data_IF_240818148665
#
_entry.id   IF_240818148665
#
_cell.length_a   1.000
_cell.length_b   1.000
_cell.length_c   1.000
_cell.angle_alpha   90.00
_cell.angle_beta   90.00
_cell.angle_gamma   90.00
#
_symmetry.space_group_name_H-M   'P 1'
#
loop_
_entity.id
_entity.type
_entity.pdbx_description
1 polymer ?
#
# COMPACT_ATOMS: atom_id res chain seq x y z
N UNK A 1 8.60 85.42 3.84
CA UNK A 1 8.77 84.06 4.01
C UNK A 1 8.00 83.65 3.94
N UNK A 2 7.57 83.11 2.99
CA UNK A 2 6.33 81.66 3.07
C UNK A 2 7.00 79.87 2.95
N UNK A 3 6.50 79.89 3.86
CA UNK A 3 6.00 78.14 4.10
C UNK A 3 5.84 77.16 3.17
N UNK A 4 6.13 76.64 1.87
CA UNK A 4 5.28 75.51 1.09
C UNK A 4 5.12 74.80 1.66
N UNK A 5 3.79 75.06 1.51
CA UNK A 5 2.64 73.53 2.61
C UNK A 5 2.22 73.34 1.36
N UNK A 6 3.06 71.94 1.39
CA UNK A 6 2.93 71.29 -0.09
C UNK A 6 3.13 69.77 0.31
N UNK A 7 3.06 69.06 1.28
CA UNK A 7 3.12 67.62 1.36
C UNK A 7 1.68 66.53 0.61
N UNK A 8 2.08 66.29 -0.31
CA UNK A 8 1.24 64.97 -1.07
C UNK A 8 1.06 63.84 -0.31
N UNK A 9 -0.04 64.20 0.92
CA UNK A 9 0.44 63.28 1.86
C UNK A 9 -1.05 62.00 1.74
N UNK A 10 -1.40 62.33 0.79
CA UNK A 10 -2.64 61.71 0.30
C UNK A 10 -3.01 60.77 -0.76
N UNK A 11 -1.96 60.74 -1.58
CA UNK A 11 -1.70 60.32 -2.86
C UNK A 11 -0.84 58.66 -2.42
N UNK A 12 0.16 59.03 -1.88
CA UNK A 12 1.33 58.14 -0.70
C UNK A 12 0.88 57.06 -0.21
N UNK A 13 -0.56 57.34 0.17
CA UNK A 13 -1.35 56.89 1.40
C UNK A 13 -2.04 55.73 0.85
N UNK A 14 -2.69 56.08 -0.24
CA UNK A 14 -3.67 55.25 -1.26
C UNK A 14 -2.85 54.84 -2.18
N UNK A 15 -1.77 55.06 -2.63
CA UNK A 15 -0.97 53.79 -3.21
C UNK A 15 -0.43 52.84 -2.48
N UNK A 16 0.08 52.96 -1.25
CA UNK A 16 0.38 52.41 -0.28
C UNK A 16 -0.54 50.83 0.23
N UNK A 17 -2.04 51.65 0.24
CA UNK A 17 -3.38 50.58 0.72
C UNK A 17 -3.58 49.76 -0.71
N UNK A 18 -3.49 50.73 -1.99
CA UNK A 18 -3.58 49.78 -2.91
C UNK A 18 -2.80 48.43 -3.65
N UNK A 19 -1.51 48.71 -2.87
CA UNK A 19 -0.33 47.87 -2.82
C UNK A 19 -0.57 46.50 -2.08
N UNK A 20 -0.70 47.03 -0.68
CA UNK A 20 -1.42 46.32 -0.05
C UNK A 20 -2.15 45.44 -0.20
N UNK A 21 -3.25 46.03 -0.13
CA UNK A 21 -4.44 44.90 -0.81
C UNK A 21 -4.14 43.81 -2.11
N UNK A 22 -3.55 44.39 -2.79
CA UNK A 22 -2.98 43.53 -4.23
C UNK A 22 -2.13 42.28 -3.85
N UNK A 23 -1.05 42.87 -2.31
CA UNK A 23 -0.42 41.87 -2.47
C UNK A 23 -1.26 40.82 -1.12
N UNK A 24 -2.40 41.09 -0.30
CA UNK A 24 -3.03 40.68 0.13
C UNK A 24 -3.58 39.64 -0.54
N UNK A 25 -4.28 39.83 -1.17
CA UNK A 25 -5.31 38.79 -2.74
C UNK A 25 -4.28 38.03 -2.90
N UNK A 26 -3.31 38.35 -3.55
CA UNK A 26 -2.10 37.07 -4.39
C UNK A 26 -2.29 36.37 -3.19
N UNK A 27 -1.50 36.69 -1.57
CA UNK A 27 -1.13 35.66 -0.44
C UNK A 27 -2.47 34.84 -0.30
N UNK A 28 -3.75 35.40 -0.43
CA UNK A 28 -5.19 34.46 -0.24
C UNK A 28 -4.72 33.93 -1.57
N UNK A 29 -5.00 34.09 -2.58
CA UNK A 29 -4.74 33.08 -3.66
C UNK A 29 -3.92 32.52 -3.44
N UNK A 30 -2.78 32.15 -3.47
CA UNK A 30 -1.84 30.58 -2.88
C UNK A 30 -2.28 30.48 -1.52
N UNK A 31 -2.56 30.57 -0.88
CA UNK A 31 -3.03 29.97 -0.07
C UNK A 31 -4.21 29.35 -0.19
N UNK A 32 -4.66 29.39 -0.88
CA UNK A 32 -6.10 28.18 -1.36
C UNK A 32 -5.53 27.49 -2.57
N UNK A 33 -4.68 28.17 -3.51
CA UNK A 33 -4.12 26.99 -3.52
C UNK A 33 -3.27 25.80 -3.28
N UNK A 34 -2.37 26.49 -1.95
CA UNK A 34 -1.69 25.54 -1.30
C UNK A 34 -2.88 24.79 -0.77
N UNK A 35 -3.55 24.98 -0.03
CA UNK A 35 -4.58 23.83 0.19
C UNK A 35 -5.26 23.70 -0.22
N UNK A 36 -5.20 23.57 -1.80
CA UNK A 36 -6.11 22.71 -2.56
C UNK A 36 -5.16 21.68 -3.31
N UNK A 37 -3.90 21.72 -3.38
CA UNK A 37 -2.57 21.04 -4.26
C UNK A 37 -2.60 19.86 -2.50
N UNK A 38 -2.66 20.60 -1.22
CA UNK A 38 -2.25 19.27 -0.05
C UNK A 38 -3.76 18.65 0.21
N UNK A 39 -4.91 18.96 -0.47
CA UNK A 39 -5.87 18.01 -0.29
C UNK A 39 -5.87 17.35 -1.22
N UNK A 40 -5.59 17.41 -2.23
CA UNK A 40 -5.64 16.20 -3.75
C UNK A 40 -4.27 15.36 -3.28
N UNK A 41 -3.29 16.15 -2.68
CA UNK A 41 -1.96 15.01 -2.21
C UNK A 41 -2.31 14.08 -0.80
N UNK A 42 -3.11 14.64 -0.30
CA UNK A 42 -3.69 13.34 0.66
C UNK A 42 -4.69 12.55 0.38
N UNK A 43 -5.41 12.76 -0.43
CA UNK A 43 -6.36 12.25 -1.19
C UNK A 43 -6.09 11.13 -2.00
N UNK A 44 -4.95 11.10 -2.51
CA UNK A 44 -4.02 10.34 -3.45
C UNK A 44 -2.52 9.06 -2.59
N UNK A 45 -2.97 9.90 -1.74
CA UNK A 45 -1.96 9.04 -0.30
C UNK A 45 -3.01 8.07 0.07
N UNK A 46 -4.08 8.46 0.69
CA UNK A 46 -5.64 7.74 1.03
C UNK A 46 -6.06 6.84 -0.26
N UNK A 47 -6.53 6.76 -1.38
CA UNK A 47 -6.23 6.23 -2.14
C UNK A 47 -4.85 5.50 -2.30
N UNK A 48 -4.13 5.48 -2.36
CA UNK A 48 -3.14 4.41 -2.19
C UNK A 48 -2.67 3.40 -1.39
N UNK A 49 -2.72 3.76 0.03
CA UNK A 49 -2.99 3.11 1.12
C UNK A 49 -4.35 2.00 1.20
N UNK A 50 -5.28 2.51 1.05
CA UNK A 50 -6.86 1.82 0.63
C UNK A 50 -6.64 0.61 -0.48
N UNK A 51 -6.29 1.24 -1.34
CA UNK A 51 -5.75 0.40 -2.24
C UNK A 51 -4.93 -1.05 -2.10
N UNK A 52 -4.09 -0.52 -1.60
CA UNK A 52 -2.71 -1.58 -1.11
C UNK A 52 -3.71 -2.47 0.23
N UNK A 53 -3.69 -1.63 1.30
CA UNK A 53 -4.96 -2.60 2.00
C UNK A 53 -5.95 -3.51 1.58
N UNK A 54 -6.91 -3.31 0.55
CA UNK A 54 -8.10 -3.95 0.26
C UNK A 54 -7.40 -5.28 -0.65
N UNK A 55 -6.41 -4.80 -1.33
CA UNK A 55 -6.02 -5.67 -2.61
C UNK A 55 -5.00 -6.59 -1.18
N UNK A 56 -3.96 -6.26 -0.74
CA UNK A 56 -3.27 -6.97 0.63
C UNK A 56 -4.45 -8.11 1.20
N UNK A 57 -5.41 -7.58 1.91
CA UNK A 57 -6.15 -8.43 2.63
C UNK A 57 -6.97 -9.62 1.67
N UNK A 58 -7.56 -9.20 0.30
CA UNK A 58 -8.40 -10.38 -0.73
C UNK A 58 -7.11 -11.35 -0.75
N UNK A 59 -5.64 -10.73 -1.38
CA UNK A 59 -4.75 -12.04 -1.61
C UNK A 59 -4.36 -12.62 -0.27
N UNK A 60 -4.35 -11.94 0.68
CA UNK A 60 -4.02 -12.76 1.96
C UNK A 60 -5.46 -14.31 2.17
N UNK A 61 -6.81 -13.73 2.53
CA UNK A 61 -7.85 -14.54 2.47
C UNK A 61 -7.97 -15.34 1.12
N UNK A 62 -7.65 -15.15 0.24
CA UNK A 62 -7.16 -15.88 -0.88
C UNK A 62 -6.16 -17.26 -0.70
N UNK A 63 -5.20 -16.50 -0.19
CA UNK A 63 -3.94 -17.56 0.45
C UNK A 63 -4.70 -18.64 1.29
N UNK A 64 -5.31 -17.67 2.20
CA UNK A 64 -5.67 -18.37 3.42
C UNK A 64 -7.06 -19.38 3.30
N UNK A 65 -7.39 -19.32 2.36
CA UNK A 65 -9.17 -19.95 1.88
C UNK A 65 -10.06 -19.57 2.12
N UNK A 66 -10.05 -18.16 3.16
CA UNK A 66 -10.81 -17.43 3.41
C UNK A 66 -11.68 -16.17 3.02
N UNK A 67 -11.38 -16.43 2.05
CA UNK A 67 -12.04 -15.18 0.54
C UNK A 67 -13.19 -15.97 -0.15
N UNK A 68 -14.29 -15.28 0.43
CA UNK A 68 -15.75 -15.61 0.43
C UNK A 68 -16.18 -15.60 -1.39
N UNK A 69 -16.71 -16.55 -1.92
CA UNK A 69 -16.75 -16.49 -3.45
C UNK A 69 -17.28 -15.31 -3.96
N UNK A 70 -18.22 -14.41 -3.49
CA UNK A 70 -18.99 -13.68 -3.66
C UNK A 70 -18.39 -12.19 -3.09
N UNK A 71 -17.04 -12.29 -2.61
CA UNK A 71 -16.68 -11.02 -1.68
C UNK A 71 -16.44 -9.52 -2.64
N UNK A 72 -16.46 -9.77 -4.02
CA UNK A 72 -16.78 -8.32 -4.67
C UNK A 72 -17.64 -7.67 -4.49
N UNK A 73 -19.06 -8.71 -3.97
CA UNK A 73 -20.30 -7.81 -3.73
C UNK A 73 -20.60 -7.35 -2.22
N UNK A 74 -19.66 -8.08 -1.53
CA UNK A 74 -19.55 -7.89 -0.04
C UNK A 74 -18.44 -6.61 0.41
N UNK A 75 -17.55 -5.94 -0.65
CA UNK A 75 -16.92 -5.00 -0.49
C UNK A 75 -17.59 -3.68 -0.57
N UNK A 76 -17.21 -2.94 0.66
CA UNK A 76 -18.04 -1.36 0.88
C UNK A 76 -16.76 -0.84 1.60
N UNK A 77 -16.96 0.66 1.71
CA UNK A 77 -15.89 1.58 2.64
C UNK A 77 -16.80 1.38 3.70
N UNK A 78 -18.40 0.99 4.06
CA UNK A 78 -18.38 0.51 5.36
C UNK A 78 -17.66 -0.59 5.86
N UNK A 79 -17.71 -1.89 5.16
CA UNK A 79 -17.24 -3.09 5.52
C UNK A 79 -16.05 -3.15 5.80
N UNK A 80 -15.13 -1.82 5.09
CA UNK A 80 -13.62 -1.56 5.55
C UNK A 80 -13.30 -0.60 6.54
N UNK A 81 -14.17 0.23 6.65
CA UNK A 81 -13.70 0.57 8.26
C UNK A 81 -14.19 -0.29 9.75
N UNK A 82 -15.58 -1.29 9.04
CA UNK A 82 -15.62 -2.14 10.08
C UNK A 82 -14.41 -3.54 10.34
N UNK A 83 -14.10 -3.75 9.91
CA UNK A 83 -12.82 -4.09 9.57
C UNK A 83 -11.78 -4.11 10.44
N UNK A 84 -12.26 -2.49 10.75
CA UNK A 84 -11.01 -1.49 11.69
C UNK A 84 -9.93 -0.68 11.00
N UNK A 85 -10.21 -0.54 9.73
CA UNK A 85 -9.45 0.51 9.03
C UNK A 85 -10.08 2.03 9.32
N UNK A 86 -9.04 2.74 9.75
CA UNK A 86 -9.70 4.55 10.23
C UNK A 86 -10.68 5.03 9.49
N UNK A 87 -11.55 5.42 9.85
CA UNK A 87 -12.51 6.49 8.86
C UNK A 87 -12.00 7.43 8.84
N UNK A 88 -11.64 8.33 7.60
CA UNK A 88 -11.46 9.66 7.62
C UNK A 88 -12.79 10.62 7.79
N UNK A 89 -12.67 11.85 8.62
CA UNK A 89 -13.37 13.02 8.63
C UNK A 89 -13.54 14.01 7.53
N UNK A 90 -12.62 13.89 6.65
CA UNK A 90 -12.55 14.67 5.40
C UNK A 90 -13.03 14.21 4.18
N UNK A 91 -13.95 14.65 3.51
CA UNK A 91 -14.43 14.52 2.62
C UNK A 91 -13.96 13.73 1.44
N UNK A 92 -13.21 14.24 1.03
CA UNK A 92 -11.79 14.24 0.05
C UNK A 92 -11.62 12.68 0.11
N UNK A 93 -10.92 12.24 1.30
CA UNK A 93 -10.77 11.07 1.86
C UNK A 93 -11.57 10.04 2.03
N UNK A 94 -12.67 10.02 1.84
CA UNK A 94 -14.00 9.19 2.05
C UNK A 94 -13.94 8.90 0.25
N UNK A 95 -14.06 10.13 -0.03
CA UNK A 95 -14.08 9.47 -1.82
C UNK A 95 -13.00 8.79 -2.30
N UNK A 96 -12.05 9.26 -1.70
CA UNK A 96 -10.69 8.27 -2.22
C UNK A 96 -10.73 6.92 -1.64
N UNK A 97 -11.20 7.03 -0.79
CA UNK A 97 -11.73 5.58 0.23
C UNK A 97 -12.33 4.33 -1.15
N UNK A 98 -13.90 5.37 -1.26
CA UNK A 98 -14.91 5.05 -2.30
C UNK A 98 -14.34 4.31 -3.57
N UNK A 99 -12.90 5.02 -4.42
CA UNK A 99 -12.63 5.49 -5.10
C UNK A 99 -11.81 3.85 -5.54
N UNK A 100 -10.86 3.78 -4.09
CA UNK A 100 -10.31 2.52 -4.17
C UNK A 100 -11.06 1.07 -4.20
N UNK A 101 -11.76 1.37 -3.31
CA UNK A 101 -12.59 0.30 -3.07
C UNK A 101 -13.85 -0.18 -4.48
N UNK A 102 -14.34 0.57 -5.18
CA UNK A 102 -14.69 0.19 -6.32
C UNK A 102 -13.70 -0.21 -7.16
N UNK A 103 -12.51 0.04 -7.30
CA UNK A 103 -11.45 0.00 -8.24
C UNK A 103 -11.40 -1.68 -8.29
N UNK A 104 -10.73 -2.03 -7.04
CA UNK A 104 -10.64 -3.62 -6.67
C UNK A 104 -12.23 -4.10 -7.01
N UNK A 105 -13.07 -3.63 -6.15
CA UNK A 105 -14.27 -4.27 -6.67
C UNK A 105 -14.92 -5.21 -7.96
N UNK A 106 -14.56 -3.95 -8.37
CA UNK A 106 -15.12 -3.51 -10.13
C UNK A 106 -13.94 -4.45 -11.19
N UNK A 107 -12.37 -4.66 -10.57
CA UNK A 107 -11.48 -5.09 -11.52
C UNK A 107 -11.37 -6.82 -12.11
N UNK A 108 -10.99 -6.77 -13.31
CA UNK A 108 -11.36 -8.38 -13.56
C UNK A 108 -11.26 -9.19 -12.70
N UNK A 109 -11.79 -10.51 -12.92
CA UNK A 109 -11.82 -11.29 -12.33
C UNK A 109 -10.76 -12.15 -12.54
N UNK A 110 -10.35 -12.58 -11.27
CA UNK A 110 -8.69 -13.39 -11.60
C UNK A 110 -8.76 -14.92 -11.26
N UNK A 111 -7.88 -15.67 -11.97
CA UNK A 111 -7.51 -17.16 -11.85
C UNK A 111 -7.76 -17.34 -10.67
N UNK A 112 -6.75 -16.91 -9.26
CA UNK A 112 -6.25 -17.33 -8.26
C UNK A 112 -8.32 -17.15 -7.77
N UNK A 113 -8.94 -16.08 -8.31
CA UNK A 113 -10.18 -16.52 -7.55
C UNK A 113 -10.84 -17.85 -6.43
N UNK A 114 -12.10 -17.69 -5.93
CA UNK A 114 -12.60 -19.28 -5.44
C UNK A 114 -13.40 -19.88 -6.52
N UNK A 115 -12.72 -21.02 -6.63
CA UNK A 115 -13.40 -21.72 -8.02
C UNK A 115 -13.47 -21.54 -9.62
N UNK A 116 -12.19 -20.37 -9.54
CA UNK A 116 -12.57 -19.59 -11.06
C UNK A 116 -11.58 -20.61 -12.13
N UNK A 117 -10.64 -21.69 -11.46
CA UNK A 117 -9.82 -22.81 -11.98
C UNK A 117 -10.59 -24.63 -12.28
N UNK A 118 -12.20 -24.78 -11.76
CA UNK A 118 -12.45 -25.52 -11.39
C UNK A 118 -11.52 -26.96 -11.24
N UNK A 119 -10.46 -26.98 -9.68
CA UNK A 119 -9.51 -27.55 -8.90
C UNK A 119 -8.03 -27.33 -9.61
N UNK A 120 -7.82 -26.70 -10.48
CA UNK A 120 -6.34 -26.89 -10.84
C UNK A 120 -5.74 -25.57 -9.83
N UNK A 121 -5.29 -26.54 -8.97
CA UNK A 121 -4.73 -25.06 -7.88
C UNK A 121 -3.73 -24.97 -8.22
N UNK A 122 -2.68 -25.64 -8.91
CA UNK A 122 -1.41 -25.44 -9.37
C UNK A 122 -1.34 -23.85 -10.40
N UNK A 123 -2.62 -23.72 -10.92
CA UNK A 123 -2.66 -22.81 -12.16
C UNK A 123 -3.38 -21.58 -11.04
N UNK A 124 -4.14 -21.59 -10.00
CA UNK A 124 -4.41 -20.68 -9.59
C UNK A 124 -3.36 -20.07 -8.76
N UNK A 125 -2.32 -21.02 -7.89
CA UNK A 125 -1.58 -20.41 -6.83
C UNK A 125 -0.50 -20.05 -7.62
N UNK A 126 -0.63 -19.91 -9.00
CA UNK A 126 0.88 -19.54 -10.09
C UNK A 126 0.24 -18.12 -10.16
N UNK A 127 -1.37 -17.72 -10.50
CA UNK A 127 -1.65 -16.81 -10.46
C UNK A 127 -1.31 -15.58 -9.87
N UNK A 128 -1.92 -16.56 -8.06
CA UNK A 128 -2.12 -16.01 -7.57
C UNK A 128 -0.76 -15.36 -6.89
N UNK A 129 0.45 -15.41 -6.81
CA UNK A 129 1.78 -15.22 -6.51
C UNK A 129 1.91 -14.29 -7.65
N UNK A 130 1.69 -14.01 -8.91
CA UNK A 130 1.96 -13.29 -9.59
C UNK A 130 1.44 -11.97 -9.33
N UNK A 131 -0.19 -12.17 -9.13
CA UNK A 131 -0.85 -10.70 -9.12
C UNK A 131 0.04 -10.33 -7.72
N UNK A 132 0.24 -10.80 -6.56
CA UNK A 132 0.98 -10.57 -5.30
C UNK A 132 2.41 -9.89 -5.91
N UNK A 133 3.19 -10.45 -6.29
CA UNK A 133 3.95 -9.64 -6.64
C UNK A 133 3.92 -8.35 -7.78
N UNK A 134 3.09 -8.28 -8.91
CA UNK A 134 2.55 -7.42 -9.21
C UNK A 134 2.21 -6.36 -8.50
N UNK A 135 0.98 -6.67 -7.33
CA UNK A 135 0.58 -5.32 -6.50
C UNK A 135 1.93 -4.87 -5.57
N UNK A 136 2.69 -5.38 -4.85
CA UNK A 136 3.74 -5.29 -4.44
C UNK A 136 4.71 -3.91 -5.10
N UNK A 137 5.04 -4.79 -6.47
CA UNK A 137 5.61 -3.59 -7.26
C UNK A 137 5.19 -2.52 -7.33
N UNK A 138 3.69 -2.21 -7.77
CA UNK A 138 2.81 -1.44 -8.02
C UNK A 138 2.88 -0.32 -6.79
N UNK A 139 3.14 -0.84 -5.72
CA UNK A 139 2.66 -0.63 -4.23
C UNK A 139 3.48 0.59 -4.23
N UNK A 140 4.81 -0.24 -4.61
CA UNK A 140 6.50 0.42 -3.89
C UNK A 140 6.53 1.69 -4.69
N UNK A 141 6.54 1.35 -6.06
CA UNK A 141 6.30 2.40 -7.50
C UNK A 141 5.98 4.24 -7.06
N UNK A 142 4.05 3.51 -6.68
CA UNK A 142 3.27 4.78 -6.09
C UNK A 142 3.75 5.60 -5.21
N UNK A 143 4.06 4.67 -4.06
CA UNK A 143 4.87 5.00 -2.55
C UNK A 143 5.85 5.83 -2.92
N UNK A 144 6.78 5.62 -4.22
CA UNK A 144 8.04 6.80 -4.19
C UNK A 144 7.59 7.54 -5.03
N UNK A 145 6.58 7.73 -6.40
CA UNK A 145 5.82 8.82 -6.64
C UNK A 145 5.66 9.77 -5.41
N UNK A 146 4.44 9.28 -4.64
CA UNK A 146 3.74 10.30 -3.98
C UNK A 146 5.09 10.54 -3.16
N UNK A 147 6.04 10.16 -2.59
CA UNK A 147 7.39 10.56 -1.62
C UNK A 147 8.09 11.56 -1.98
N UNK A 148 8.04 11.28 -3.75
CA UNK A 148 9.10 12.36 -4.31
C UNK A 148 8.51 13.74 -4.16
N UNK A 149 6.93 13.75 -4.39
CA UNK A 149 6.42 14.99 -3.96
C UNK A 149 6.48 15.82 -2.74
N UNK A 150 6.60 14.92 -1.53
CA UNK A 150 6.14 15.58 -0.43
C UNK A 150 7.62 15.28 0.84
N UNK A 151 8.67 14.29 0.47
CA UNK A 151 9.90 14.05 1.08
C UNK A 151 10.67 15.22 1.17
N UNK A 152 11.21 16.34 1.53
CA UNK A 152 11.93 16.82 1.15
C UNK A 152 13.46 15.95 0.76
N UNK A 153 14.39 16.71 -0.31
CA UNK A 153 15.05 16.18 -1.22
C UNK A 153 16.07 15.55 -0.33
N UNK A 154 16.38 16.12 0.75
CA UNK A 154 17.95 15.47 1.09
C UNK A 154 17.39 14.07 2.41
N UNK A 155 16.51 13.60 2.51
CA UNK A 155 15.78 12.09 3.19
C UNK A 155 15.45 11.66 2.26
N UNK A 156 15.23 11.64 0.87
CA UNK A 156 14.39 11.31 -0.02
C UNK A 156 15.68 9.76 -0.23
N UNK A 157 16.86 9.88 0.08
CA UNK A 157 17.61 8.64 -0.55
C UNK A 157 17.75 7.71 0.98
N UNK A 158 17.51 8.05 1.90
CA UNK A 158 16.86 7.08 2.95
C UNK A 158 15.69 6.20 3.05
N UNK A 159 14.36 7.35 2.84
CA UNK A 159 13.38 6.68 2.34
C UNK A 159 13.36 5.63 1.29
N UNK A 160 14.14 5.67 0.25
CA UNK A 160 14.11 5.19 -0.99
C UNK A 160 14.84 3.93 -0.82
N UNK A 161 16.09 3.57 0.11
CA UNK A 161 16.24 2.57 0.52
C UNK A 161 15.40 1.48 1.20
N UNK A 162 15.07 2.32 2.62
CA UNK A 162 13.68 1.39 3.04
C UNK A 162 13.08 0.79 2.71
N UNK A 163 12.44 1.91 1.46
CA UNK A 163 11.44 1.02 0.63
C UNK A 163 11.88 -0.26 -0.48
N UNK A 164 13.27 0.25 -0.73
CA UNK A 164 13.30 -0.86 -1.90
C UNK A 164 13.88 -2.53 -0.55
N UNK A 165 14.58 -2.32 0.32
CA UNK A 165 14.65 -3.14 1.65
C UNK A 165 13.29 -3.73 1.75
N UNK A 166 12.33 -3.33 2.36
CA UNK A 166 10.81 -3.79 2.29
C UNK A 166 10.27 -4.41 1.04
N UNK A 167 10.33 -3.78 -0.11
CA UNK A 167 9.69 -4.61 -1.44
C UNK A 167 10.48 -5.76 -1.50
N UNK A 168 11.83 -5.98 -1.33
CA UNK A 168 12.59 -7.27 -1.64
C UNK A 168 11.91 -8.29 -0.48
N UNK A 169 12.28 -7.56 0.75
CA UNK A 169 11.51 -8.87 1.90
C UNK A 169 9.91 -8.97 1.34
N UNK A 170 9.21 -8.32 1.04
CA UNK A 170 7.47 -8.85 0.95
C UNK A 170 7.62 -9.56 -0.59
N UNK A 171 8.46 -9.59 -1.93
CA UNK A 171 8.78 -10.57 -2.77
C UNK A 171 9.37 -11.41 -2.12
N UNK A 172 10.09 -11.63 -1.15
CA UNK A 172 10.55 -12.98 -0.74
C UNK A 172 10.25 -13.66 -0.24
N UNK A 173 9.08 -13.08 0.52
CA UNK A 173 7.90 -13.54 1.47
C UNK A 173 6.72 -14.32 0.97
N UNK A 174 6.31 -13.73 -0.92
CA UNK A 174 5.60 -14.10 -1.73
C UNK A 174 5.57 -15.58 -2.39
N UNK A 175 7.34 -15.67 -2.43
CA UNK A 175 7.88 -17.09 -2.85
C UNK A 175 8.01 -17.83 -2.22
N UNK A 176 8.55 -17.64 -0.61
CA UNK A 176 8.18 -18.15 -0.19
C UNK A 176 6.95 -19.09 0.02
N UNK A 177 5.48 -18.11 0.15
CA UNK A 177 4.32 -19.05 0.40
C UNK A 177 3.63 -19.78 -0.92
N UNK A 178 4.26 -18.98 -2.04
CA UNK A 178 4.23 -19.75 -3.73
C UNK A 178 4.85 -21.08 -3.29
N UNK A 179 6.08 -21.60 -2.95
CA UNK A 179 6.99 -22.61 -2.43
C UNK A 179 5.70 -23.53 -1.54
N UNK A 180 5.38 -23.16 -0.38
CA UNK A 180 4.81 -23.62 0.33
C UNK A 180 3.34 -24.07 0.29
N UNK A 181 2.77 -23.34 -1.00
CA UNK A 181 1.45 -24.09 -1.18
C UNK A 181 2.20 -25.00 -2.34
N UNK A 182 3.06 -25.02 -3.43
CA UNK A 182 3.58 -25.89 -4.13
C UNK A 182 3.77 -27.61 -3.24
N UNK A 183 4.69 -27.35 -2.10
CA UNK A 183 4.56 -28.60 -0.68
C UNK A 183 3.65 -29.31 -0.72
N UNK A 184 2.46 -27.90 -0.24
CA UNK A 184 1.03 -28.59 0.40
C UNK A 184 0.47 -29.02 -1.32
N UNK A 185 0.76 -29.05 -2.00
CA UNK A 185 0.16 -30.02 -3.48
C UNK A 185 0.92 -31.17 -3.62
N UNK A 186 1.98 -31.17 -2.95
CA UNK A 186 2.30 -32.72 -3.08
C UNK A 186 4.05 -32.49 -3.84
N UNK A 187 4.46 -31.48 -4.06
CA UNK A 187 5.95 -31.10 -4.51
C UNK A 187 6.76 -31.23 -3.45
N UNK A 188 7.88 -31.75 -4.21
CA UNK A 188 9.27 -31.52 -2.72
C UNK A 188 10.11 -30.93 -3.03
N UNK A 189 9.54 -29.54 -2.40
CA UNK A 189 9.85 -28.57 -2.04
C UNK A 189 10.28 -27.94 -0.46
N UNK A 190 11.72 -27.38 -0.27
CA UNK A 190 12.15 -27.05 0.88
C UNK A 190 12.11 -25.96 0.79
N UNK A 191 10.66 -24.61 0.75
CA UNK A 191 10.36 -23.74 1.53
C UNK A 191 10.53 -22.88 2.16
N UNK A 192 11.24 -23.95 3.21
CA UNK A 192 11.19 -23.23 4.71
C UNK A 192 13.37 -22.94 4.50
N UNK A 193 13.66 -24.35 4.32
CA UNK A 193 15.12 -23.82 3.88
C UNK A 193 15.74 -23.26 2.89
N UNK A 194 14.67 -23.31 1.78
CA UNK A 194 14.96 -21.83 0.59
C UNK A 194 14.58 -20.18 1.19
N UNK A 195 13.94 -20.52 2.57
CA UNK A 195 12.99 -18.68 2.51
C UNK A 195 14.73 -18.18 3.53
N UNK A 196 15.27 -19.63 4.11
CA UNK A 196 16.09 -19.04 5.26
C UNK A 196 17.43 -19.08 4.87
N UNK A 197 18.19 -19.30 3.36
CA UNK A 197 19.00 -19.28 2.91
C UNK A 197 18.70 -17.76 2.28
N UNK A 198 17.63 -17.19 1.45
CA UNK A 198 17.24 -16.26 1.30
C UNK A 198 17.36 -15.09 1.93
N UNK A 199 17.11 -15.20 3.01
CA UNK A 199 17.27 -14.17 4.44
C UNK A 199 18.81 -14.00 4.78
N UNK A 200 19.64 -15.33 4.61
CA UNK A 200 20.93 -15.30 4.95
C UNK A 200 21.64 -14.87 3.97
N UNK A 201 21.48 -14.70 2.62
CA UNK A 201 22.66 -14.23 1.62
C UNK A 201 22.13 -12.69 1.31
N UNK A 202 20.54 -12.05 1.51
CA UNK A 202 20.23 -11.07 0.98
C UNK A 202 19.54 -10.52 2.05
N UNK A 203 19.43 -10.58 3.44
CA UNK A 203 18.65 -9.35 4.44
C UNK A 203 20.34 -9.14 5.45
N UNK A 204 19.71 -7.58 5.59
CA UNK A 204 21.19 -7.36 6.54
C UNK A 204 20.52 -7.18 7.75
N UNK A 205 21.19 -7.46 9.30
CA UNK A 205 20.75 -6.77 10.31
C UNK A 205 21.23 -5.16 10.95
N UNK A 206 22.10 -5.20 10.08
CA UNK A 206 22.48 -3.64 10.00
C UNK A 206 21.28 -2.81 9.55
N UNK A 207 20.44 -3.00 8.55
CA UNK A 207 19.60 -2.48 8.07
C UNK A 207 17.98 -2.68 9.22
N UNK A 208 18.21 -3.53 9.75
CA UNK A 208 17.03 -3.67 10.80
C UNK A 208 17.08 -3.17 11.74
N UNK A 209 18.46 -2.72 12.50
CA UNK A 209 18.80 -1.79 13.57
C UNK A 209 18.60 -0.11 12.92
N UNK A 210 19.25 0.16 11.63
CA UNK A 210 19.04 1.33 11.08
C UNK A 210 17.74 1.89 10.91
N UNK A 211 16.78 1.14 10.18
CA UNK A 211 15.34 1.28 9.88
C UNK A 211 14.23 0.63 11.08
N UNK A 212 14.91 -0.03 12.00
CA UNK A 212 14.23 -0.18 13.04
C UNK A 212 13.19 -1.09 12.84
N UNK A 213 13.17 -2.16 11.72
CA UNK A 213 12.41 -2.89 10.85
C UNK A 213 12.13 -3.94 11.73
N UNK A 214 10.51 -3.92 12.18
CA UNK A 214 9.85 -4.98 12.76
C UNK A 214 9.81 -6.30 12.68
N UNK A 215 10.02 -6.40 11.01
CA UNK A 215 10.11 -7.69 10.89
C UNK A 215 11.62 -7.98 10.54
N UNK A 216 12.27 -8.34 11.28
CA UNK A 216 13.67 -8.09 11.48
C UNK A 216 14.31 -9.67 10.90
N UNK A 217 15.58 -10.07 10.76
CA UNK A 217 16.04 -11.35 10.19
C UNK A 217 15.70 -12.28 11.36
N UNK A 218 16.48 -11.80 12.70
CA UNK A 218 16.06 -12.65 13.72
C UNK A 218 14.47 -13.19 14.04
N UNK A 219 13.29 -12.19 13.82
CA UNK A 219 12.07 -12.16 13.86
C UNK A 219 11.74 -13.21 13.33
N UNK A 220 11.68 -13.13 11.92
CA UNK A 220 11.47 -13.69 10.84
C UNK A 220 11.84 -15.26 10.43
N UNK A 221 13.52 -15.15 10.96
CA UNK A 221 14.07 -16.47 11.27
C UNK A 221 13.48 -17.85 12.37
N UNK A 222 13.33 -16.94 13.37
CA UNK A 222 12.45 -17.21 15.08
C UNK A 222 10.77 -17.74 14.24
N UNK A 223 10.31 -17.01 13.50
CA UNK A 223 8.70 -17.73 12.78
C UNK A 223 8.72 -19.07 11.89
N UNK A 224 9.96 -18.76 11.18
CA UNK A 224 10.26 -19.97 10.32
C UNK A 224 10.57 -21.45 11.09
N UNK A 225 11.51 -21.28 12.06
CA UNK A 225 11.42 -22.00 13.40
C UNK A 225 11.01 -22.78 14.23
N UNK A 226 9.94 -21.74 14.66
CA UNK A 226 8.66 -22.14 15.31
C UNK A 226 7.83 -22.76 14.15
N UNK A 227 7.69 -22.76 13.29
CA UNK A 227 6.61 -22.99 12.41
C UNK A 227 5.16 -21.78 12.32
N UNK A 228 5.60 -20.72 12.93
CA UNK A 228 4.30 -19.88 12.75
C UNK A 228 3.76 -19.75 11.96
N UNK A 229 3.05 -19.09 11.51
CA UNK A 229 2.28 -18.13 10.50
C UNK A 229 3.97 -16.73 10.65
N UNK A 230 4.36 -16.54 9.06
CA UNK A 230 4.89 -15.84 9.18
C UNK A 230 4.46 -14.24 8.24
N UNK A 231 4.36 -13.30 9.48
CA UNK A 231 3.95 -12.13 8.67
C UNK A 231 4.95 -11.15 8.39
N UNK A 232 4.93 -10.64 6.98
CA UNK A 232 5.71 -9.33 6.17
C UNK A 232 5.63 -7.95 6.27
N UNK A 233 5.79 -6.85 6.52
CA UNK A 233 5.36 -5.72 5.96
C UNK A 233 4.16 -5.48 5.88
N UNK A 234 3.56 -3.99 5.27
CA UNK A 234 2.82 -2.99 5.32
C UNK A 234 1.43 -4.35 4.98
N UNK A 235 1.68 -5.32 3.98
CA UNK A 235 0.73 -6.19 3.43
C UNK A 235 0.95 -7.82 3.59
N UNK A 236 -0.11 -8.34 4.96
CA UNK A 236 0.00 -9.22 5.58
C UNK A 236 0.34 -10.33 4.60
N UNK A 237 1.33 -10.75 3.86
CA UNK A 237 1.49 -12.24 3.46
C UNK A 237 1.93 -13.35 4.66
N UNK A 238 0.98 -13.75 5.27
CA UNK A 238 0.73 -15.15 6.00
C UNK A 238 1.58 -16.52 4.48
N UNK A 239 2.29 -16.98 5.20
CA UNK A 239 3.24 -18.13 4.84
C UNK A 239 2.65 -19.19 5.24
N UNK A 240 1.89 -19.92 4.75
CA UNK A 240 1.48 -21.33 5.39
C UNK A 240 1.71 -22.67 4.11
N UNK A 241 1.90 -24.01 4.76
CA UNK A 241 2.02 -25.02 4.29
C UNK A 241 0.72 -26.10 3.66
N UNK A 242 -0.21 -24.85 3.48
CA UNK A 242 -1.63 -25.15 2.96
C UNK A 242 -2.07 -25.08 1.88
N UNK A 243 -3.02 -25.68 1.26
CA UNK A 243 -3.89 -24.85 -0.04
C UNK A 243 -5.48 -24.88 0.02
N UNK A 244 -5.92 -23.66 0.05
CA UNK A 244 -7.43 -23.57 0.33
C UNK A 244 -8.15 -24.55 -0.54
N UNK A 245 -9.23 -25.10 -0.06
CA UNK A 245 -10.16 -26.20 -0.64
C UNK A 245 -10.87 -26.08 -1.89
N UNK A 246 -11.37 -24.52 -2.31
CA UNK A 246 -11.94 -24.07 -3.45
C UNK A 246 -10.88 -24.04 -4.56
N UNK A 247 -9.92 -24.35 -4.20
CA UNK A 247 -8.49 -24.13 -5.21
C UNK A 247 -8.62 -25.87 -5.59
N UNK A 248 -8.92 -27.14 -5.06
CA UNK A 248 -8.75 -28.02 -4.77
C UNK A 248 -10.08 -28.62 -5.52
N UNK A 249 -10.95 -28.29 -5.67
CA UNK A 249 -12.42 -28.65 -5.75
C UNK A 249 -12.89 -27.72 -7.41
N UNK A 250 -13.60 -28.67 -7.76
CA UNK A 250 -14.02 -28.40 -9.38
C UNK A 250 -15.68 -27.82 -8.69
N UNK A 251 -15.91 -27.15 -9.38
CA UNK A 251 -17.23 -26.58 -8.85
C UNK A 251 -18.18 -27.47 -8.89
N UNK A 252 -18.64 -27.59 -8.05
CA UNK A 252 -19.56 -28.77 -7.30
C UNK A 252 -20.93 -28.23 -8.35
N UNK A 253 -21.70 -28.42 -9.54
CA UNK A 253 -22.78 -27.86 -10.03
C UNK A 253 -23.51 -28.56 -9.31
N UNK A 254 -24.52 -28.15 -8.54
CA UNK A 254 -25.77 -28.40 -8.13
C UNK A 254 -26.87 -29.49 -8.99
#
# INVERSE_FOLDING_TARGET
MGYPDDFDGDNSANELRGTFDGLWRRYQAQVVELRANQRQWRASWQHYQTTGSVWGLVLMNARLGLLDPDWRDTLSPEAHYAAGFPRPTDPALLDADALAIYEVATAPAAVWEPHATGGDWRRALSAWRDDARALQRHQFRTKRWLSDMTIPEGDRPNAARLDALLEARALDAIEASYRAGLAAGGDAENWRGWYRSRIGETWSAADDSTYKLYYSVERVRSAIDAGQPIVTGADTIIIQEHLPEYWREGETKP
#
